data_IF_162559588338
#
_entry.id   IF_162559588338
#
_cell.length_a   1.000
_cell.length_b   1.000
_cell.length_c   1.000
_cell.angle_alpha   90.00
_cell.angle_beta   90.00
_cell.angle_gamma   90.00
#
_symmetry.space_group_name_H-M   'P 1'
#
loop_
_entity.id
_entity.type
_entity.pdbx_description
1 polymer ?
#
# COMPACT_ATOMS: atom_id res chain seq x y z
N UNK A 1 -9.86 -29.66 -36.48
CA UNK A 1 -9.76 -29.21 -35.08
C UNK A 1 -10.34 -29.34 -34.46
N UNK A 2 -9.58 -29.93 -33.41
CA UNK A 2 -10.77 -30.53 -32.25
C UNK A 2 -12.19 -29.69 -31.71
N UNK A 3 -12.81 -30.19 -30.90
CA UNK A 3 -14.30 -29.30 -30.98
C UNK A 3 -14.28 -28.60 -29.52
N UNK A 4 -13.23 -28.84 -28.76
CA UNK A 4 -12.95 -28.18 -27.68
C UNK A 4 -12.15 -26.84 -28.18
N UNK A 5 -11.30 -27.12 -29.34
CA UNK A 5 -10.37 -25.87 -29.45
C UNK A 5 -11.39 -24.89 -30.03
N UNK A 6 -12.60 -24.89 -31.06
CA UNK A 6 -13.17 -24.08 -31.61
C UNK A 6 -14.66 -23.66 -30.34
N UNK A 7 -14.51 -24.47 -29.06
CA UNK A 7 -15.04 -23.79 -27.88
C UNK A 7 -14.82 -23.25 -27.40
N UNK A 8 -13.30 -23.42 -27.26
CA UNK A 8 -12.22 -21.45 -26.73
C UNK A 8 -12.10 -21.22 -27.32
N UNK A 9 -11.96 -21.00 -28.87
CA UNK A 9 -12.10 -19.81 -29.31
C UNK A 9 -12.96 -18.67 -29.46
N UNK A 10 -14.07 -19.47 -29.76
CA UNK A 10 -15.50 -19.32 -29.37
C UNK A 10 -15.99 -18.23 -27.85
N UNK A 11 -15.73 -19.23 -27.20
CA UNK A 11 -15.95 -18.38 -25.81
C UNK A 11 -14.67 -16.99 -25.38
N UNK A 12 -13.67 -17.31 -25.89
CA UNK A 12 -12.23 -16.40 -25.77
C UNK A 12 -12.56 -14.91 -26.51
N UNK A 13 -12.91 -15.44 -27.69
CA UNK A 13 -13.38 -14.25 -28.91
C UNK A 13 -14.64 -13.26 -28.61
N UNK A 14 -15.60 -14.02 -27.82
CA UNK A 14 -16.90 -13.40 -27.72
C UNK A 14 -16.58 -12.19 -26.15
N UNK A 15 -15.97 -13.06 -25.36
CA UNK A 15 -15.59 -11.65 -24.03
C UNK A 15 -14.52 -10.83 -24.62
N UNK A 16 -13.40 -11.39 -24.66
CA UNK A 16 -12.33 -10.21 -24.81
C UNK A 16 -12.59 -9.56 -26.06
N UNK A 17 -13.70 -9.42 -27.19
CA UNK A 17 -14.45 -8.50 -27.81
C UNK A 17 -15.60 -7.93 -27.52
N UNK A 18 -16.01 -7.97 -26.52
CA UNK A 18 -16.78 -7.33 -25.48
C UNK A 18 -16.76 -5.86 -25.29
N UNK A 19 -17.28 -5.14 -25.30
CA UNK A 19 -17.01 -3.57 -25.21
C UNK A 19 -17.24 -3.60 -23.30
N UNK A 20 -17.85 -3.94 -23.01
CA UNK A 20 -17.42 -4.20 -21.34
C UNK A 20 -16.16 -4.51 -20.73
N UNK A 21 -15.39 -5.85 -21.42
CA UNK A 21 -14.43 -6.49 -20.89
C UNK A 21 -13.05 -4.92 -21.35
N UNK A 22 -13.23 -4.56 -22.44
CA UNK A 22 -12.14 -3.37 -22.46
C UNK A 22 -12.40 -2.66 -21.31
N UNK A 23 -13.26 -2.29 -21.33
CA UNK A 23 -13.74 -0.94 -20.47
C UNK A 23 -13.44 -1.30 -19.11
N UNK A 24 -13.95 -2.21 -18.84
CA UNK A 24 -13.27 -2.68 -17.19
C UNK A 24 -11.76 -3.39 -17.49
N UNK A 25 -11.04 -3.71 -17.91
CA UNK A 25 -9.69 -3.81 -18.44
C UNK A 25 -8.83 -2.90 -18.10
N UNK A 26 -9.18 -1.84 -18.95
CA UNK A 26 -9.01 -0.25 -18.63
C UNK A 26 -8.67 0.62 -17.33
N UNK A 27 -10.27 0.21 -17.03
CA UNK A 27 -10.90 1.32 -15.65
C UNK A 27 -10.27 0.29 -14.60
N UNK A 28 -10.29 -0.66 -14.75
CA UNK A 28 -9.87 -1.03 -12.89
C UNK A 28 -8.12 -1.14 -12.67
N UNK A 29 -6.98 -0.87 -13.26
CA UNK A 29 -6.15 -0.51 -12.47
C UNK A 29 -6.42 0.79 -11.93
N UNK A 30 -6.63 1.83 -13.45
CA UNK A 30 -7.07 3.26 -12.79
C UNK A 30 -8.07 3.23 -10.94
N UNK A 31 -8.78 2.58 -11.38
CA UNK A 31 -9.74 2.32 -9.72
C UNK A 31 -9.08 2.01 -8.76
N UNK A 32 -8.20 0.56 -8.98
CA UNK A 32 -7.39 0.23 -8.25
C UNK A 32 -6.38 1.61 -7.38
N UNK A 33 -5.92 2.35 -8.60
CA UNK A 33 -5.02 3.16 -8.05
C UNK A 33 -5.76 4.31 -7.35
N UNK A 34 -6.49 4.58 -7.80
CA UNK A 34 -7.36 5.47 -7.33
C UNK A 34 -8.11 5.07 -6.16
N UNK A 35 -8.36 4.05 -5.83
CA UNK A 35 -8.44 3.52 -4.07
C UNK A 35 -7.14 3.50 -3.15
N UNK A 36 -5.96 3.15 -3.76
CA UNK A 36 -4.52 3.77 -2.95
C UNK A 36 -4.40 5.03 -2.50
N UNK A 37 -4.56 5.71 -4.28
CA UNK A 37 -4.34 7.42 -4.07
C UNK A 37 -4.41 8.34 -3.00
N UNK A 38 -5.81 8.20 -3.53
CA UNK A 38 -6.44 9.27 -2.97
C UNK A 38 -6.35 9.01 -1.10
N UNK A 39 -6.29 7.65 -0.59
CA UNK A 39 -5.98 8.16 1.22
C UNK A 39 -4.75 8.43 1.02
N UNK A 40 -3.73 8.03 0.38
CA UNK A 40 -2.36 8.48 0.53
C UNK A 40 -2.45 10.05 -0.19
N UNK A 41 -2.88 10.74 -1.32
CA UNK A 41 -2.84 11.86 -1.72
C UNK A 41 -3.88 12.74 -0.38
N UNK A 42 -5.02 11.92 -0.06
CA UNK A 42 -5.09 12.94 1.24
C UNK A 42 -4.96 12.95 2.39
N UNK A 43 -3.18 12.13 3.00
CA UNK A 43 -2.92 12.07 3.74
C UNK A 43 -1.37 12.77 3.54
N UNK A 44 -1.28 13.21 2.22
CA UNK A 44 -0.25 14.43 1.76
C UNK A 44 -0.77 15.55 2.21
N UNK A 45 -1.60 15.61 1.51
CA UNK A 45 -2.60 16.88 1.54
C UNK A 45 -2.93 17.35 2.66
N UNK A 46 -3.78 16.51 3.36
CA UNK A 46 -4.31 16.77 5.05
C UNK A 46 -2.99 17.41 5.84
N UNK A 47 -1.47 17.01 5.07
CA UNK A 47 -0.15 17.23 6.12
C UNK A 47 -0.23 16.09 7.44
N UNK A 48 0.12 16.25 8.45
CA UNK A 48 0.15 15.35 9.42
C UNK A 48 -1.28 15.78 9.88
N UNK A 49 -2.49 16.02 9.54
CA UNK A 49 -3.62 16.44 9.75
C UNK A 49 -4.89 15.14 9.62
N UNK A 50 -4.11 14.12 9.50
CA UNK A 50 -5.59 12.91 9.43
C UNK A 50 -5.41 11.94 10.73
N UNK A 51 -4.25 12.71 11.76
CA UNK A 51 -4.11 12.28 12.86
C UNK A 51 -4.50 13.83 13.70
N UNK A 52 -6.02 13.53 14.13
CA UNK A 52 -6.90 15.07 14.29
C UNK A 52 -6.49 15.54 15.43
N UNK A 53 -6.62 17.12 15.57
CA UNK A 53 -5.95 17.84 16.64
C UNK A 53 -5.50 17.38 17.85
N UNK A 54 -4.38 17.79 18.76
CA UNK A 54 -4.23 16.99 19.90
C UNK A 54 -3.63 18.26 20.19
N UNK A 55 -4.82 18.70 21.37
CA UNK A 55 -4.52 19.66 22.29
C UNK A 55 -3.67 19.78 23.85
N UNK A 56 -2.67 20.37 23.77
CA UNK A 56 -1.86 19.60 25.13
C UNK A 56 -1.98 20.90 26.29
N UNK A 57 -2.44 19.85 27.46
CA UNK A 57 -2.35 20.58 28.48
C UNK A 57 -1.57 20.83 29.49
N UNK A 58 -0.54 21.74 29.23
CA UNK A 58 0.86 21.08 30.22
C UNK A 58 0.93 22.01 31.67
N UNK A 59 0.61 21.29 32.59
CA UNK A 59 0.90 21.73 33.80
C UNK A 59 2.63 21.71 34.32
N UNK A 60 3.67 21.46 33.31
CA UNK A 60 5.17 21.86 33.67
C UNK A 60 5.29 23.43 33.37
N UNK A 61 6.74 23.67 33.17
CA UNK A 61 7.12 24.94 33.28
C UNK A 61 7.80 24.32 31.48
N UNK A 62 7.10 24.10 30.51
CA UNK A 62 7.39 24.82 28.78
C UNK A 62 7.59 22.81 28.34
N UNK A 63 6.99 21.93 28.68
CA UNK A 63 7.47 20.73 27.97
C UNK A 63 6.34 21.00 26.45
N UNK A 64 4.95 21.50 26.80
CA UNK A 64 3.84 21.45 26.37
C UNK A 64 4.25 22.30 25.09
N UNK A 65 4.98 23.24 25.14
CA UNK A 65 5.85 24.02 23.94
C UNK A 65 6.84 23.30 23.04
N UNK A 66 7.32 22.45 23.70
CA UNK A 66 8.02 21.88 22.70
C UNK A 66 7.49 20.27 22.34
N UNK A 67 6.26 20.22 22.80
CA UNK A 67 5.91 18.80 22.16
C UNK A 67 4.91 19.67 20.26
N UNK A 68 4.61 21.09 21.04
CA UNK A 68 3.81 21.91 19.70
C UNK A 68 5.01 22.15 18.48
N UNK A 69 6.00 22.05 19.18
CA UNK A 69 7.51 22.22 17.91
C UNK A 69 7.78 21.14 17.23
N UNK A 70 7.50 20.14 17.63
CA UNK A 70 7.60 18.60 17.27
C UNK A 70 7.20 18.51 15.70
N UNK A 71 5.96 19.12 15.86
CA UNK A 71 4.59 19.06 14.92
C UNK A 71 3.11 20.31 15.00
N UNK A 72 4.05 21.37 14.51
CA UNK A 72 2.68 22.37 14.56
C UNK A 72 1.56 22.18 13.95
N UNK A 73 1.43 21.04 13.00
CA UNK A 73 0.33 20.85 12.48
C UNK A 73 -0.76 20.11 13.22
N UNK A 74 -0.32 18.86 14.02
CA UNK A 74 -0.96 18.15 15.07
C UNK A 74 -1.35 19.08 16.41
N UNK A 75 -0.34 19.39 17.10
CA UNK A 75 -0.15 19.75 18.75
C UNK A 75 -0.54 20.91 18.27
N UNK A 76 -1.38 21.51 19.53
CA UNK A 76 -1.51 23.17 20.17
C UNK A 76 -1.57 22.89 21.49
N UNK A 77 -1.21 24.36 21.89
CA UNK A 77 -1.38 24.71 23.24
C UNK A 77 -2.69 24.87 23.89
N UNK A 78 -3.28 24.21 24.85
CA UNK A 78 -4.82 24.78 25.59
C UNK A 78 -4.77 25.65 25.80
N UNK A 79 -3.60 26.74 25.77
CA UNK A 79 -3.96 28.53 26.42
C UNK A 79 -5.07 28.59 27.55
N UNK A 80 -5.82 29.27 27.65
CA UNK A 80 -6.80 29.63 28.93
C UNK A 80 -7.96 28.83 28.68
N UNK A 81 -7.78 28.01 28.02
CA UNK A 81 -9.08 26.66 27.85
C UNK A 81 -8.99 25.63 28.75
N UNK A 82 -10.35 25.13 29.54
CA UNK A 82 -10.33 24.42 30.87
C UNK A 82 -10.59 22.91 30.25
N UNK A 83 -10.01 22.01 31.06
CA UNK A 83 -10.46 20.48 30.56
C UNK A 83 -11.92 20.25 30.21
N UNK A 84 -12.51 21.06 31.22
CA UNK A 84 -14.07 21.06 30.67
C UNK A 84 -14.52 21.54 29.63
N UNK A 85 -13.88 22.20 28.99
CA UNK A 85 -13.47 23.32 27.60
C UNK A 85 -13.35 22.27 26.80
N UNK A 86 -11.97 21.93 26.61
CA UNK A 86 -11.69 20.67 25.61
C UNK A 86 -12.05 19.33 25.73
N UNK A 87 -12.85 18.77 26.63
CA UNK A 87 -13.99 17.73 26.59
C UNK A 87 -14.95 17.92 26.03
N UNK A 88 -15.41 19.34 25.70
CA UNK A 88 -16.42 19.62 24.62
C UNK A 88 -16.39 19.35 23.34
N UNK A 89 -14.88 19.78 22.98
CA UNK A 89 -14.23 20.06 21.93
C UNK A 89 -14.29 18.98 21.74
N UNK A 90 -13.70 17.93 22.12
CA UNK A 90 -13.47 16.25 21.75
C UNK A 90 -15.15 16.09 21.34
N UNK A 91 -15.74 15.89 22.03
CA UNK A 91 -17.22 15.47 21.78
C UNK A 91 -18.01 16.82 20.71
N UNK A 92 -17.49 17.60 20.24
CA UNK A 92 -17.57 18.74 18.86
C UNK A 92 -17.28 18.15 17.87
N UNK A 93 -15.91 17.27 17.68
CA UNK A 93 -14.84 17.05 16.72
C UNK A 93 -14.35 17.81 16.24
N UNK A 94 -13.97 19.03 16.78
CA UNK A 94 -12.87 19.64 16.42
C UNK A 94 -11.44 19.32 16.99
N UNK A 95 -11.09 18.77 17.83
CA UNK A 95 -10.18 18.28 18.13
C UNK A 95 -10.21 16.62 17.97
N UNK A 96 -9.08 15.84 18.08
CA UNK A 96 -9.49 14.53 18.43
C UNK A 96 -9.01 14.12 19.67
N UNK A 97 -8.11 14.68 20.00
CA UNK A 97 -7.99 14.29 21.55
C UNK A 97 -7.41 15.58 22.38
N UNK A 98 -7.27 15.67 23.56
CA UNK A 98 -6.51 16.47 24.38
C UNK A 98 -5.43 15.55 25.52
N UNK A 99 -4.35 16.22 25.90
CA UNK A 99 -3.43 15.71 26.24
C UNK A 99 -3.38 16.15 27.87
N UNK A 100 -3.24 15.50 29.01
CA UNK A 100 -2.35 16.32 30.42
C UNK A 100 -1.34 15.97 30.40
N UNK A 101 -0.07 16.35 30.37
CA UNK A 101 1.23 16.60 31.32
C UNK A 101 0.97 17.11 32.45
N UNK A 102 0.85 16.17 33.45
CA UNK A 102 1.18 16.16 34.85
C UNK A 102 2.62 16.96 35.40
N UNK A 103 2.27 17.93 36.00
CA UNK A 103 3.52 18.74 37.32
C UNK A 103 4.83 17.82 37.58
N UNK A 104 3.83 16.56 37.76
CA UNK A 104 5.26 15.60 38.10
C UNK A 104 5.97 14.36 37.03
N UNK A 105 5.62 14.51 35.73
CA UNK A 105 5.41 13.85 34.71
C UNK A 105 7.16 13.24 34.67
N UNK A 106 8.04 13.92 35.03
CA UNK A 106 9.32 13.75 35.28
C UNK A 106 9.57 12.73 36.24
N UNK A 107 8.68 12.61 37.29
CA UNK A 107 9.03 11.48 37.86
C UNK A 107 7.92 10.09 37.89
N UNK A 108 6.63 10.72 37.23
CA UNK A 108 5.60 9.62 37.49
C UNK A 108 5.72 8.88 35.92
N UNK A 109 6.26 9.66 34.90
CA UNK A 109 6.18 8.82 33.69
C UNK A 109 4.88 8.98 32.52
N UNK A 110 3.70 9.34 33.51
CA UNK A 110 2.51 8.94 32.90
C UNK A 110 1.52 10.40 32.33
N UNK A 111 0.98 9.98 30.92
CA UNK A 111 0.71 11.06 30.58
C UNK A 111 -0.81 10.39 30.23
N UNK A 112 -1.62 11.88 30.42
CA UNK A 112 -3.38 10.86 30.11
C UNK A 112 -3.66 12.22 28.99
N UNK A 113 -4.32 11.03 28.26
CA UNK A 113 -4.99 11.38 26.84
C UNK A 113 -6.63 10.90 27.13
N UNK A 114 -7.16 11.96 26.98
CA UNK A 114 -8.76 12.45 26.41
C UNK A 114 -9.43 11.73 24.81
N UNK A 115 -10.08 10.89 24.73
CA UNK A 115 -10.91 11.01 23.49
C UNK A 115 -11.81 10.62 23.06
N UNK A 116 -12.66 11.16 22.31
CA UNK A 116 -13.94 10.07 22.22
C UNK A 116 -14.46 8.99 22.09
N UNK A 117 -13.74 8.29 21.42
CA UNK A 117 -13.42 6.74 21.31
C UNK A 117 -12.05 6.30 21.43
N UNK A 118 -12.12 4.63 22.02
CA UNK A 118 -10.70 4.37 21.89
C UNK A 118 -9.96 4.83 20.89
N UNK A 119 -8.73 5.19 21.78
CA UNK A 119 -7.75 6.30 20.56
C UNK A 119 -7.28 5.63 19.24
N UNK A 120 -7.50 4.33 19.32
CA UNK A 120 -6.42 3.30 18.60
C UNK A 120 -5.29 2.90 19.25
N UNK A 121 -5.13 1.63 19.21
CA UNK A 121 -3.16 1.72 19.35
C UNK A 121 -2.12 2.63 18.82
N UNK A 122 -2.05 2.76 17.30
CA UNK A 122 -1.04 3.53 16.82
C UNK A 122 -1.71 5.00 16.74
N UNK A 123 -2.36 5.31 17.04
CA UNK A 123 -2.58 7.17 17.71
C UNK A 123 -2.00 7.42 18.93
N UNK A 124 -1.72 6.49 20.21
CA UNK A 124 -1.65 5.99 21.27
C UNK A 124 -0.27 5.98 21.31
N UNK A 125 0.21 4.85 20.25
CA UNK A 125 2.00 4.76 20.66
C UNK A 125 2.47 6.19 19.51
N UNK A 126 1.75 6.61 18.30
CA UNK A 126 1.87 7.79 17.77
C UNK A 126 2.67 9.21 19.29
N UNK A 127 1.48 9.29 19.96
CA UNK A 127 1.55 10.39 21.26
C UNK A 127 2.76 10.05 21.87
N UNK A 128 3.12 8.77 22.16
CA UNK A 128 4.10 8.33 22.83
C UNK A 128 5.53 8.47 22.33
N UNK A 129 5.50 8.11 21.33
CA UNK A 129 6.65 8.01 20.42
C UNK A 129 7.17 10.02 20.32
N UNK A 130 6.26 10.81 19.90
CA UNK A 130 6.33 12.26 20.22
C UNK A 130 7.03 12.85 21.65
N UNK A 131 6.48 12.17 22.64
CA UNK A 131 6.67 12.41 23.43
C UNK A 131 7.43 12.36 24.50
N UNK A 132 7.98 11.61 24.35
CA UNK A 132 8.84 10.13 24.85
C UNK A 132 10.27 10.51 24.89
N UNK A 133 11.10 10.82 23.69
CA UNK A 133 12.17 11.56 23.60
C UNK A 133 12.71 13.21 24.36
N UNK A 134 11.21 13.68 24.08
CA UNK A 134 11.08 15.24 24.96
C UNK A 134 11.22 15.13 26.60
N UNK A 135 10.54 14.00 26.90
CA UNK A 135 10.29 13.82 28.78
C UNK A 135 11.82 13.30 29.08
N UNK A 136 12.62 12.22 28.07
CA UNK A 136 13.51 11.80 28.44
C UNK A 136 14.99 13.11 28.53
N UNK A 137 14.68 13.62 27.64
CA UNK A 137 15.65 14.97 26.87
C UNK A 137 15.19 16.06 28.72
N UNK A 138 14.24 16.17 29.18
CA UNK A 138 13.91 17.13 30.42
C UNK A 138 14.62 16.46 31.76
N UNK A 139 14.64 15.24 31.86
CA UNK A 139 15.14 14.18 32.54
C UNK A 139 16.42 14.51 33.08
N UNK A 140 17.04 14.20 31.28
CA UNK A 140 18.43 14.48 31.39
C UNK A 140 19.29 15.88 32.02
N UNK A 141 18.63 16.60 31.82
CA UNK A 141 18.43 18.33 32.08
C UNK A 141 18.16 18.86 33.72
N UNK A 142 17.21 18.08 33.77
CA UNK A 142 17.08 17.93 35.65
C UNK A 142 18.14 17.65 36.93
N UNK A 143 19.11 16.75 35.93
CA UNK A 143 20.03 15.77 36.31
C UNK A 143 21.27 16.31 36.52
N UNK A 144 21.10 17.76 35.50
CA UNK A 144 22.59 18.66 35.33
C UNK A 144 23.28 17.85 34.37
N UNK A 145 22.89 16.86 33.70
CA UNK A 145 23.62 16.27 32.04
C UNK A 145 24.42 16.93 31.32
N UNK A 146 25.62 17.26 30.58
CA UNK A 146 26.08 17.79 29.58
C UNK A 146 25.31 17.64 28.17
N UNK A 147 25.09 18.86 27.72
CA UNK A 147 24.78 19.31 26.47
C UNK A 147 25.30 17.96 25.78
N UNK A 148 26.38 17.86 25.41
CA UNK A 148 27.05 16.70 24.25
C UNK A 148 26.74 15.23 24.92
N UNK A 149 26.49 15.25 26.14
CA UNK A 149 25.97 13.63 26.58
C UNK A 149 24.03 13.13 25.76
N UNK A 150 23.41 14.55 26.06
CA UNK A 150 21.94 14.46 25.57
C UNK A 150 21.99 14.38 24.07
N UNK A 151 22.88 15.23 23.31
CA UNK A 151 23.03 15.10 21.87
C UNK A 151 23.60 13.23 21.17
N UNK A 152 24.13 13.19 22.20
CA UNK A 152 24.85 11.57 22.21
C UNK A 152 23.40 10.33 22.02
N UNK A 153 22.73 10.57 23.07
CA UNK A 153 21.30 9.99 23.37
C UNK A 153 20.27 10.05 22.24
N UNK A 154 19.98 11.22 22.34
CA UNK A 154 19.32 12.03 21.32
C UNK A 154 19.53 11.62 19.64
N UNK A 155 20.66 11.15 19.48
CA UNK A 155 20.96 10.26 18.12
C UNK A 155 20.60 8.87 17.83
N UNK A 156 19.35 8.90 17.38
CA UNK A 156 18.62 7.67 17.03
C UNK A 156 19.82 6.81 16.13
N UNK A 157 19.28 5.97 15.74
CA UNK A 157 19.96 4.47 15.35
C UNK A 157 19.17 4.17 13.40
N UNK A 158 20.07 4.63 12.22
CA UNK A 158 19.10 3.73 11.32
C UNK A 158 19.14 2.49 10.98
N UNK A 159 18.28 1.37 11.33
CA UNK A 159 18.63 0.26 11.00
C UNK A 159 18.57 0.14 9.15
N UNK A 160 19.76 0.55 8.86
CA UNK A 160 19.94 -0.46 7.43
C UNK A 160 19.66 -1.78 7.20
N UNK A 161 18.84 -2.85 6.68
CA UNK A 161 19.01 -3.84 6.57
C UNK A 161 19.62 -4.08 4.99
N UNK A 162 20.55 -5.48 5.37
CA UNK A 162 21.10 -5.72 4.28
C UNK A 162 20.78 -7.35 4.38
N UNK A 163 20.89 -7.92 2.84
CA UNK A 163 20.80 -9.52 2.80
C UNK A 163 22.18 -10.05 2.67
N UNK A 164 22.28 -10.90 3.16
CA UNK A 164 24.26 -11.92 3.03
C UNK A 164 23.38 -12.56 1.85
N UNK A 165 24.26 -13.15 1.02
CA UNK A 165 24.24 -13.65 -0.07
C UNK A 165 25.44 -14.58 -0.61
N UNK A 166 25.49 -16.05 -0.83
CA UNK A 166 26.66 -16.64 -1.88
C UNK A 166 27.52 -15.69 -2.20
N UNK A 167 26.90 -14.92 -3.25
CA UNK A 167 27.89 -13.75 -4.04
C UNK A 167 27.62 -12.37 -3.19
N UNK A 168 27.64 -12.08 -2.22
CA UNK A 168 28.08 -10.72 -1.59
C UNK A 168 27.18 -10.00 -0.61
N UNK A 169 27.05 -8.59 -0.42
CA UNK A 169 25.87 -8.63 0.46
C UNK A 169 24.82 -7.59 -0.49
N UNK A 170 24.13 -7.66 -0.37
CA UNK A 170 22.89 -6.49 -1.25
C UNK A 170 21.90 -6.42 -0.41
N UNK A 171 20.74 -5.55 -1.02
CA UNK A 171 19.93 -4.68 -0.04
C UNK A 171 18.95 -5.60 -0.02
N UNK A 172 18.60 -5.57 1.31
CA UNK A 172 17.17 -6.36 1.72
C UNK A 172 15.76 -5.52 1.28
N UNK A 173 15.35 -6.41 0.28
CA UNK A 173 14.18 -6.14 -0.50
C UNK A 173 12.84 -6.92 0.01
N UNK A 174 13.55 -7.84 1.38
CA UNK A 174 12.36 -8.68 1.89
C UNK A 174 11.06 -7.78 2.22
N UNK A 175 10.94 -6.80 3.01
CA UNK A 175 9.80 -6.07 3.25
C UNK A 175 8.96 -5.98 1.79
N UNK A 176 9.56 -5.44 0.91
CA UNK A 176 8.83 -4.98 -0.60
C UNK A 176 8.53 -6.33 -1.38
N UNK A 177 9.39 -7.29 -0.57
CA UNK A 177 9.15 -8.90 -1.94
C UNK A 177 8.05 -8.95 -1.30
N UNK A 178 7.46 -9.03 0.22
CA UNK A 178 6.66 -9.69 0.84
C UNK A 178 5.39 -9.15 0.47
N UNK A 179 5.52 -7.56 0.40
CA UNK A 179 4.23 -6.81 0.16
C UNK A 179 3.80 -7.22 -1.66
N UNK A 180 4.83 -7.69 -2.02
CA UNK A 180 4.65 -7.96 -4.13
C UNK A 180 3.72 -9.16 -3.37
N UNK A 181 3.79 -10.28 -2.97
CA UNK A 181 3.56 -11.35 -2.86
C UNK A 181 2.21 -11.96 -2.22
N UNK A 182 1.93 -10.53 -1.47
CA UNK A 182 0.95 -10.21 -0.87
C UNK A 182 -0.19 -9.94 -1.65
N UNK A 183 0.13 -8.89 -2.25
CA UNK A 183 -0.78 -8.28 -3.43
C UNK A 183 -0.84 -9.12 -4.73
N UNK A 184 -0.07 -10.06 -4.81
CA UNK A 184 -0.09 -10.83 -5.86
C UNK A 184 -0.78 -11.76 -5.37
N UNK A 185 -0.59 -12.81 -4.51
CA UNK A 185 -1.58 -13.65 -4.20
C UNK A 185 -3.17 -12.76 -3.92
N UNK A 186 -3.21 -12.36 -3.56
CA UNK A 186 -4.58 -11.20 -2.87
C UNK A 186 -5.11 -11.07 -4.60
N UNK A 187 -4.53 -10.35 -5.24
CA UNK A 187 -5.21 -10.39 -6.67
C UNK A 187 -5.36 -12.04 -7.35
N UNK A 188 -4.38 -12.67 -7.30
CA UNK A 188 -5.16 -14.27 -7.45
C UNK A 188 -6.47 -14.22 -7.17
N UNK A 189 -6.61 -14.74 -5.39
CA UNK A 189 -8.19 -14.60 -5.01
C UNK A 189 -8.95 -14.22 -5.87
N UNK A 190 -8.97 -12.47 -6.03
CA UNK A 190 -9.69 -11.96 -7.17
C UNK A 190 -10.03 -12.44 -7.81
N UNK A 191 -9.05 -12.69 -8.99
CA UNK A 191 -9.17 -13.28 -10.01
C UNK A 191 -9.96 -14.57 -10.38
N UNK A 192 -9.39 -15.84 -9.10
CA UNK A 192 -10.17 -16.94 -9.33
C UNK A 192 -11.96 -16.73 -9.29
N UNK A 193 -12.28 -15.93 -8.42
CA UNK A 193 -13.24 -15.51 -7.86
C UNK A 193 -14.49 -15.11 -9.28
N UNK A 194 -13.73 -14.06 -9.94
CA UNK A 194 -14.34 -13.22 -11.20
C UNK A 194 -14.14 -13.88 -12.29
N UNK A 195 -13.63 -14.74 -12.29
CA UNK A 195 -13.63 -15.38 -13.74
C UNK A 195 -14.23 -16.92 -13.32
N UNK A 196 -14.21 -17.43 -12.22
CA UNK A 196 -15.07 -18.65 -11.52
C UNK A 196 -16.34 -18.11 -11.89
N UNK A 197 -16.77 -17.33 -11.20
CA UNK A 197 -18.37 -16.78 -11.27
C UNK A 197 -18.65 -16.40 -12.37
N UNK A 198 -17.67 -16.26 -13.80
CA UNK A 198 -18.15 -15.76 -15.13
C UNK A 198 -18.43 -17.33 -15.27
N UNK A 199 -17.33 -18.16 -15.37
CA UNK A 199 -18.14 -19.72 -15.85
C UNK A 199 -19.57 -20.63 -15.00
N UNK A 200 -19.29 -20.31 -13.97
CA UNK A 200 -21.08 -20.72 -13.13
C UNK A 200 -22.00 -19.71 -14.32
N UNK A 201 -21.97 -18.81 -14.24
CA UNK A 201 -22.75 -17.78 -14.89
C UNK A 201 -23.17 -18.25 -16.47
N UNK A 202 -22.00 -18.40 -16.56
CA UNK A 202 -22.35 -18.88 -18.24
C UNK A 202 -22.81 -20.51 -18.60
N UNK A 203 -22.57 -20.86 -17.72
CA UNK A 203 -23.42 -22.11 -17.46
C UNK A 203 -25.18 -22.13 -16.96
N UNK A 204 -25.32 -21.60 -16.22
CA UNK A 204 -26.89 -21.39 -15.69
C UNK A 204 -27.36 -20.76 -16.67
N UNK A 205 -26.61 -19.63 -17.93
CA UNK A 205 -27.33 -19.17 -18.82
C UNK A 205 -27.80 -19.97 -19.83
N UNK A 206 -26.59 -21.05 -20.43
CA UNK A 206 -26.52 -21.88 -21.07
C UNK A 206 -27.46 -23.13 -20.95
N UNK A 207 -28.04 -23.62 -19.41
CA UNK A 207 -28.98 -24.31 -19.30
C UNK A 207 -30.20 -23.97 -19.29
N UNK A 208 -30.80 -22.79 -19.18
CA UNK A 208 -31.68 -21.54 -18.73
C UNK A 208 -32.10 -21.35 -20.87
N UNK A 209 -31.37 -20.82 -21.24
CA UNK A 209 -31.62 -21.31 -23.19
C UNK A 209 -31.89 -22.41 -23.47
N UNK A 210 -31.59 -23.74 -23.10
CA UNK A 210 -31.98 -25.05 -23.37
C UNK A 210 -30.63 -25.09 -24.66
N UNK A 211 -29.53 -24.33 -24.71
CA UNK A 211 -28.19 -24.09 -25.66
C UNK A 211 -27.61 -25.62 -25.14
N UNK A 212 -27.17 -25.95 -24.21
CA UNK A 212 -26.53 -27.09 -23.72
C UNK A 212 -27.29 -28.50 -24.11
N UNK A 213 -28.75 -28.38 -24.29
CA UNK A 213 -28.94 -29.99 -25.32
C UNK A 213 -28.95 -29.47 -26.81
N UNK A 214 -28.88 -28.67 -27.48
CA UNK A 214 -28.20 -28.14 -28.44
C UNK A 214 -27.10 -28.70 -28.58
N UNK A 215 -26.31 -27.99 -27.96
CA UNK A 215 -24.72 -28.28 -28.09
C UNK A 215 -24.41 -29.71 -28.03
N UNK A 216 -25.55 -30.50 -26.99
CA UNK A 216 -24.48 -31.52 -26.48
C UNK A 216 -25.10 -32.89 -27.41
N UNK A 217 -26.00 -31.81 -28.36
CA UNK A 217 -26.03 -32.93 -29.60
C UNK A 217 -25.11 -33.25 -30.85
N UNK A 218 -23.77 -32.32 -30.68
CA UNK A 218 -22.73 -31.89 -31.87
C UNK A 218 -21.06 -32.66 -31.33
N UNK A 219 -21.40 -31.82 -29.59
CA UNK A 219 -20.16 -32.18 -28.97
C UNK A 219 -20.40 -32.55 -27.68
N UNK A 220 -19.47 -33.56 -26.68
CA UNK A 220 -19.87 -34.30 -25.15
C UNK A 220 -20.05 -32.91 -24.46
N UNK A 221 -20.36 -33.15 -23.65
CA UNK A 221 -20.84 -32.30 -22.11
C UNK A 221 -19.62 -31.51 -21.70
N UNK A 222 -18.50 -32.66 -21.52
CA UNK A 222 -17.29 -32.19 -20.71
C UNK A 222 -16.35 -31.35 -21.68
N UNK A 223 -16.49 -31.97 -23.26
CA UNK A 223 -15.74 -30.84 -23.98
C UNK A 223 -16.10 -29.79 -24.09
N UNK A 224 -17.66 -29.58 -23.68
CA UNK A 224 -18.20 -28.06 -24.04
C UNK A 224 -18.05 -27.16 -22.54
N UNK A 225 -17.60 -27.70 -21.11
CA UNK A 225 -17.06 -27.31 -20.19
C UNK A 225 -15.83 -26.81 -20.24
N UNK A 226 -14.35 -27.61 -20.60
CA UNK A 226 -14.00 -27.75 -20.22
C UNK A 226 -13.06 -26.54 -21.25
N UNK A 227 -13.88 -26.74 -22.48
CA UNK A 227 -13.64 -25.79 -23.66
C UNK A 227 -14.03 -23.95 -23.30
N UNK A 228 -14.98 -24.19 -22.18
CA UNK A 228 -15.59 -22.85 -21.31
C UNK A 228 -14.51 -22.48 -20.82
N UNK A 229 -14.31 -23.78 -19.66
CA UNK A 229 -13.46 -22.88 -18.33
C UNK A 229 -11.78 -22.61 -19.04
N UNK A 230 -11.26 -23.38 -19.99
CA UNK A 230 -9.94 -22.75 -20.69
C UNK A 230 -10.75 -21.54 -21.43
N UNK A 231 -11.35 -21.31 -22.38
CA UNK A 231 -11.83 -20.23 -22.90
C UNK A 231 -11.95 -18.92 -21.90
N UNK A 232 -12.41 -18.86 -20.84
CA UNK A 232 -12.57 -17.46 -19.78
C UNK A 232 -11.76 -17.76 -19.03
N UNK A 233 -10.71 -18.53 -18.89
CA UNK A 233 -9.13 -18.54 -18.40
C UNK A 233 -8.08 -17.62 -19.03
N UNK A 234 -8.20 -17.90 -19.93
CA UNK A 234 -7.45 -17.05 -21.47
C UNK A 234 -7.87 -15.63 -21.30
N UNK A 235 -9.18 -15.27 -20.90
CA UNK A 235 -9.47 -14.02 -21.00
C UNK A 235 -8.91 -13.31 -19.77
N UNK A 236 -9.09 -14.09 -18.29
CA UNK A 236 -8.18 -13.58 -17.57
C UNK A 236 -6.50 -13.32 -17.36
N UNK A 237 -6.20 -14.27 -18.22
CA UNK A 237 -4.87 -13.87 -18.48
C UNK A 237 -4.35 -12.93 -19.26
N UNK A 238 -5.19 -12.72 -20.81
CA UNK A 238 -5.21 -11.81 -21.20
C UNK A 238 -5.07 -10.28 -20.68
N UNK A 239 -6.39 -10.22 -19.88
CA UNK A 239 -6.80 -9.33 -18.85
C UNK A 239 -5.23 -8.86 -17.50
N UNK A 240 -4.82 -9.88 -17.54
CA UNK A 240 -3.31 -9.37 -17.03
C UNK A 240 -2.22 -8.99 -17.38
N UNK A 241 -2.05 -9.62 -18.69
CA UNK A 241 -0.82 -8.77 -19.52
C UNK A 241 -1.19 -8.08 -20.02
N UNK A 242 -2.77 -7.09 -20.29
CA UNK A 242 -2.86 -5.88 -20.67
C UNK A 242 -2.53 -4.79 -19.43
N UNK A 243 -3.30 -5.57 -18.01
CA UNK A 243 -2.57 -4.67 -16.99
C UNK A 243 -1.35 -4.44 -16.59
N UNK A 244 0.02 -5.74 -17.20
CA UNK A 244 1.21 -5.37 -17.18
C UNK A 244 1.98 -4.02 -18.12
N UNK A 245 0.87 -4.36 -19.19
CA UNK A 245 1.72 -3.51 -20.36
C UNK A 245 1.18 -2.14 -19.92
N UNK A 246 -0.05 -1.68 -19.70
CA UNK A 246 -0.83 -0.19 -19.09
C UNK A 246 0.25 -0.37 -17.89
N UNK A 247 0.29 -0.82 -17.16
CA UNK A 247 1.41 -0.44 -16.13
C UNK A 247 2.83 -0.17 -16.43
N UNK A 248 3.16 -0.86 -16.94
CA UNK A 248 4.39 -0.53 -18.13
C UNK A 248 4.72 0.98 -18.47
N UNK A 249 3.57 1.18 -19.36
CA UNK A 249 3.24 2.64 -20.40
C UNK A 249 2.96 3.53 -19.13
N UNK A 250 2.29 3.20 -18.40
CA UNK A 250 2.37 4.69 -17.04
C UNK A 250 3.67 5.08 -16.32
N UNK A 251 4.04 4.21 -16.05
CA UNK A 251 5.33 4.28 -15.69
C UNK A 251 6.25 4.56 -16.28
N UNK A 252 6.69 4.36 -17.60
CA UNK A 252 7.59 5.65 -18.27
C UNK A 252 7.14 6.35 -18.84
N UNK A 253 5.51 6.83 -18.51
CA UNK A 253 5.35 8.08 -18.81
C UNK A 253 4.93 9.33 -17.95
N UNK A 254 4.60 8.82 -16.67
CA UNK A 254 5.01 9.31 -15.70
C UNK A 254 6.36 9.74 -14.81
N UNK A 255 7.37 8.99 -15.70
CA UNK A 255 8.76 9.28 -15.40
C UNK A 255 9.61 10.48 -16.35
N UNK A 256 8.70 10.31 -17.35
CA UNK A 256 8.59 11.28 -18.37
C UNK A 256 8.78 12.73 -18.25
N UNK A 257 7.33 12.84 -17.95
CA UNK A 257 6.67 13.89 -17.24
C UNK A 257 7.44 14.74 -15.57
N UNK A 258 7.72 13.48 -15.06
CA UNK A 258 8.64 14.31 -14.00
C UNK A 258 9.97 14.36 -13.63
N UNK A 259 10.59 13.77 -14.94
CA UNK A 259 12.18 13.99 -15.30
C UNK A 259 13.01 15.74 -15.70
N UNK A 260 12.00 16.55 -15.86
CA UNK A 260 12.26 18.08 -15.81
C UNK A 260 12.24 18.83 -14.47
N UNK A 261 11.77 18.14 -13.70
CA UNK A 261 11.70 18.43 -11.91
C UNK A 261 11.98 17.95 -10.76
N UNK A 262 13.11 17.21 -11.59
CA UNK A 262 14.29 16.53 -10.91
C UNK A 262 15.46 17.35 -10.55
N UNK A 263 15.74 17.66 -9.37
CA UNK A 263 17.91 18.10 -9.07
C UNK A 263 18.57 18.14 -9.79
N UNK A 264 19.72 18.83 -9.90
CA UNK A 264 20.79 17.83 -10.82
C UNK A 264 21.36 16.77 -10.13
N UNK A 265 21.10 17.37 -8.52
CA UNK A 265 22.59 15.92 -7.33
C UNK A 265 21.21 15.21 -7.66
N UNK A 266 19.67 15.11 -7.71
CA UNK A 266 19.11 13.77 -8.05
C UNK A 266 19.32 12.55 -8.89
N UNK A 267 19.29 13.69 -10.49
CA UNK A 267 19.88 12.77 -10.80
C UNK A 267 21.07 12.25 -10.97
N UNK A 268 22.37 12.93 -10.72
CA UNK A 268 23.31 12.04 -10.60
C UNK A 268 23.27 11.25 -9.92
N UNK A 269 22.89 10.98 -8.79
CA UNK A 269 22.76 10.04 -7.56
C UNK A 269 22.05 8.66 -7.99
N UNK A 270 20.61 9.04 -8.88
CA UNK A 270 20.25 7.80 -10.06
C UNK A 270 21.17 7.64 -11.39
N UNK A 271 22.01 8.26 -11.91
CA UNK A 271 23.01 7.79 -12.79
C UNK A 271 24.24 7.21 -12.11
N UNK A 272 24.56 7.21 -10.54
CA UNK A 272 25.47 6.17 -9.91
C UNK A 272 25.03 5.14 -9.52
N UNK A 273 23.34 5.37 -9.56
CA UNK A 273 22.65 3.62 -9.02
C UNK A 273 22.69 2.60 -10.46
N UNK A 274 22.00 3.72 -11.30
CA UNK A 274 22.52 2.55 -12.69
C UNK A 274 23.45 1.79 -12.89
N UNK A 275 24.50 2.73 -12.51
CA UNK A 275 25.92 2.16 -12.80
C UNK A 275 26.36 0.88 -11.91
N UNK A 276 25.69 0.74 -11.21
CA UNK A 276 25.60 -0.39 -9.82
C UNK A 276 24.75 -1.26 -10.25
N UNK A 277 23.73 -0.95 -10.85
CA UNK A 277 22.79 -2.03 -10.70
C UNK A 277 22.12 -2.27 -12.68
N UNK A 278 22.78 -2.29 -13.56
CA UNK A 278 22.12 -2.41 -14.84
C UNK A 278 21.25 -3.23 -15.49
N UNK A 279 20.75 -4.07 -14.68
CA UNK A 279 19.46 -5.08 -14.67
C UNK A 279 18.45 -4.29 -14.07
N UNK A 280 17.94 -2.73 -13.34
CA UNK A 280 16.77 -2.08 -13.30
C UNK A 280 17.18 -1.41 -14.60
N UNK A 281 16.92 -1.44 -15.60
CA UNK A 281 16.73 -0.42 -16.23
C UNK A 281 15.15 0.01 -16.70
N UNK A 282 14.96 1.10 -16.57
CA UNK A 282 13.38 1.57 -16.02
C UNK A 282 13.14 3.36 -15.63
N UNK A 283 13.40 4.40 -16.00
CA UNK A 283 13.67 5.84 -15.73
C UNK A 283 11.77 5.44 -15.67
N UNK A 284 11.60 5.23 -13.97
CA UNK A 284 10.15 5.26 -13.45
C UNK A 284 9.89 5.41 -12.03
N UNK A 285 8.98 5.33 -11.54
CA UNK A 285 8.33 6.09 -9.38
C UNK A 285 9.64 4.91 -9.20
N UNK A 286 9.91 3.61 -9.32
CA UNK A 286 10.77 3.07 -8.63
C UNK A 286 12.25 3.71 -8.12
N UNK A 287 12.79 4.46 -8.90
CA UNK A 287 14.16 5.22 -8.69
C UNK A 287 13.85 6.49 -7.80
N UNK A 288 12.60 7.01 -7.78
CA UNK A 288 11.99 7.97 -6.88
C UNK A 288 11.73 7.43 -5.51
N UNK A 289 11.12 6.13 -5.77
CA UNK A 289 11.09 5.34 -4.46
C UNK A 289 11.88 5.08 -3.36
N UNK A 290 13.43 4.26 -4.24
CA UNK A 290 14.28 3.97 -3.89
C UNK A 290 15.00 5.07 -2.98
N UNK A 291 14.93 6.37 -3.03
CA UNK A 291 15.41 7.00 -2.23
C UNK A 291 15.26 7.72 -1.24
N UNK A 292 13.91 6.89 -1.14
CA UNK A 292 12.86 7.23 0.23
C UNK A 292 13.44 5.41 1.29
N UNK A 293 13.74 4.35 0.75
CA UNK A 293 14.72 3.17 1.23
C UNK A 293 13.47 1.81 0.99
N UNK A 294 12.51 2.62 -0.32
CA UNK A 294 11.82 1.58 -0.81
C UNK A 294 12.17 1.06 -1.95
N UNK A 295 13.06 0.18 -2.11
CA UNK A 295 13.87 -0.75 -3.15
C UNK A 295 12.39 -1.78 -4.03
N UNK A 296 12.22 -1.49 -5.10
CA UNK A 296 10.85 -2.43 -5.86
C UNK A 296 11.90 -3.88 -6.01
N UNK A 297 11.22 -4.81 -5.76
CA UNK A 297 12.42 -6.56 -6.00
C UNK A 297 11.85 -6.15 -7.42
N UNK A 298 12.95 -6.88 -8.34
CA UNK A 298 13.04 -7.11 -9.89
C UNK A 298 11.78 -8.18 -9.66
N UNK A 299 10.44 -8.36 -10.56
CA UNK A 299 9.79 -9.49 -10.88
C UNK A 299 10.26 -10.46 -11.89
N UNK A 300 11.24 -11.44 -11.40
CA UNK A 300 11.59 -12.64 -12.17
C UNK A 300 10.59 -13.46 -12.83
N UNK A 301 11.02 -13.95 -13.63
CA UNK A 301 10.31 -14.63 -14.81
C UNK A 301 10.16 -15.80 -14.17
N UNK A 302 10.56 -16.47 -12.93
CA UNK A 302 10.41 -17.75 -11.87
C UNK A 302 8.92 -16.87 -11.23
N UNK A 303 8.91 -16.10 -10.73
CA UNK A 303 7.84 -15.36 -9.98
C UNK A 303 6.38 -15.55 -11.04
N UNK A 304 6.54 -15.01 -12.09
CA UNK A 304 5.55 -14.67 -13.11
C UNK A 304 4.80 -16.08 -14.05
N UNK A 305 5.88 -17.48 -13.60
CA UNK A 305 5.50 -18.65 -14.06
C UNK A 305 4.87 -19.34 -12.90
N UNK A 306 5.32 -18.77 -11.89
CA UNK A 306 4.42 -19.22 -10.61
C UNK A 306 3.29 -18.56 -10.18
N UNK A 307 2.93 -17.49 -10.83
CA UNK A 307 1.60 -16.59 -10.40
C UNK A 307 0.75 -17.22 -11.18
N UNK A 308 1.03 -17.47 -12.85
CA UNK A 308 0.71 -18.14 -13.79
C UNK A 308 -0.18 -19.13 -13.66
N UNK A 309 1.31 -20.24 -12.72
CA UNK A 309 0.78 -21.43 -12.48
C UNK A 309 -0.83 -22.05 -11.44
N UNK A 310 0.13 -20.78 -10.00
CA UNK A 310 -1.13 -20.81 -9.13
C UNK A 310 -2.56 -19.98 -9.74
N UNK A 311 -2.49 -19.07 -10.03
CA UNK A 311 -3.83 -19.11 -10.96
C UNK A 311 -4.50 -19.94 -11.62
N UNK A 312 -3.58 -20.67 -12.35
CA UNK A 312 -4.72 -21.73 -13.59
C UNK A 312 -5.33 -22.76 -12.19
N UNK A 313 -4.46 -23.12 -11.42
CA UNK A 313 -4.55 -24.04 -10.32
C UNK A 313 -5.44 -23.46 -9.75
N UNK A 314 -5.34 -22.99 -9.02
CA UNK A 314 -6.63 -22.33 -8.33
C UNK A 314 -8.18 -22.15 -9.15
N UNK A 315 -8.03 -22.06 -10.19
CA UNK A 315 -9.19 -21.33 -10.91
C UNK A 315 -9.75 -22.51 -11.58
N UNK A 316 -9.10 -23.84 -11.61
CA UNK A 316 -9.59 -24.63 -12.22
C UNK A 316 -10.30 -25.72 -11.16
N UNK A 317 -9.61 -25.36 -9.59
CA UNK A 317 -10.53 -26.10 -8.77
C UNK A 317 -11.49 -25.34 -8.31
N UNK A 318 -11.74 -24.15 -8.65
CA UNK A 318 -12.69 -23.44 -8.33
C UNK A 318 -14.09 -23.47 -9.19
N UNK A 319 -13.37 -23.96 -10.70
CA UNK A 319 -14.49 -23.35 -11.72
C UNK A 319 -14.95 -24.99 -12.08
#
# INVERSE_FOLDING_TARGET
MSKISVIISHEYRTRVRAKWFIISTLLAPFGLALIIAVPVLAAILAGDGTLGKVVVVDKTDGLGAAVVLTDTARYEVAGSRTEAQLAELVKAETIQAYVVIPSDILDSGKVTMYSRGGSGIAFESSVQETMEPLIVKARLQKVGTDTSVIDLVERGIDVVSLKVTENGVEADASKTSAMVGYVGGFLIYILIFLYGSMVMRGVVEEKANRIIEVLASSARPFEIMMGKVIGIGLVGLTQLVLWFVLGSLVTMGVGALLAPSMSPETVQQMQQMQAANPTQQGMGIGDAMSTRGYTLPSISAVTILMFIFNFFAGYFLYA
#
